data_IF_426443040609
#
_entry.id   IF_426443040609
#
_cell.length_a   1.000
_cell.length_b   1.000
_cell.length_c   1.000
_cell.angle_alpha   90.00
_cell.angle_beta   90.00
_cell.angle_gamma   90.00
#
_symmetry.space_group_name_H-M   'P 1'
#
loop_
_entity.id
_entity.type
_entity.pdbx_description
1 polymer ?
#
# COMPACT_ATOMS: atom_id res chain seq x y z
N UNK A 1 76.57 20.07 40.53
CA UNK A 1 75.09 20.44 40.64
C UNK A 1 74.25 20.89 39.53
N UNK A 2 73.45 19.72 39.25
CA UNK A 2 72.31 19.98 38.43
C UNK A 2 71.53 20.97 38.48
N UNK A 3 71.13 22.31 37.57
CA UNK A 3 69.24 22.14 38.03
C UNK A 3 68.49 22.43 37.06
N UNK A 4 67.16 21.59 37.10
CA UNK A 4 66.55 21.61 36.51
C UNK A 4 65.35 22.38 35.69
N UNK A 5 64.49 22.87 34.85
CA UNK A 5 63.59 23.96 34.74
C UNK A 5 62.86 23.30 33.98
N UNK A 6 61.24 23.42 34.65
CA UNK A 6 60.72 22.71 33.99
C UNK A 6 59.44 23.51 33.44
N UNK A 7 59.36 23.34 32.01
CA UNK A 7 58.32 24.40 31.09
C UNK A 7 57.20 23.78 31.35
N UNK A 8 56.32 24.38 31.69
CA UNK A 8 54.76 23.97 31.74
C UNK A 8 54.17 24.86 30.10
N UNK A 9 53.63 23.86 29.00
CA UNK A 9 53.09 24.29 27.92
C UNK A 9 51.41 24.25 28.31
N UNK A 10 50.81 25.58 27.91
CA UNK A 10 49.22 25.88 28.09
C UNK A 10 48.56 26.02 26.83
N UNK A 11 48.00 24.45 26.73
CA UNK A 11 46.74 24.19 25.40
C UNK A 11 45.50 24.61 25.15
N UNK A 12 45.41 26.14 24.66
CA UNK A 12 43.66 26.31 24.78
C UNK A 12 43.40 25.37 23.26
N UNK A 13 41.97 24.72 23.99
CA UNK A 13 40.96 24.18 23.26
C UNK A 13 39.87 25.09 23.11
N UNK A 14 39.80 25.63 21.88
CA UNK A 14 38.86 26.47 20.73
C UNK A 14 37.55 25.13 20.69
N UNK A 15 36.54 25.49 21.43
CA UNK A 15 35.34 24.26 21.11
C UNK A 15 34.71 25.62 20.43
N UNK A 16 35.00 24.87 19.13
CA UNK A 16 33.82 25.08 17.76
C UNK A 16 32.40 24.81 17.93
N UNK A 17 31.48 25.38 18.42
CA UNK A 17 30.28 24.57 18.63
C UNK A 17 29.62 24.72 17.14
N UNK A 18 29.50 23.38 16.54
CA UNK A 18 28.62 23.33 15.11
C UNK A 18 27.44 23.61 15.64
N UNK A 19 26.74 25.00 15.39
CA UNK A 19 24.91 25.20 15.13
C UNK A 19 24.66 24.16 14.17
N UNK A 20 23.74 23.33 14.63
CA UNK A 20 23.05 22.29 13.56
C UNK A 20 21.95 23.11 12.94
N UNK A 21 22.01 23.75 11.94
CA UNK A 21 20.65 24.45 11.94
C UNK A 21 19.69 23.25 11.63
N UNK A 22 18.98 23.42 12.63
CA UNK A 22 17.49 22.29 12.30
C UNK A 22 17.11 22.64 11.01
N UNK A 23 16.84 21.75 9.89
CA UNK A 23 15.91 22.04 8.49
C UNK A 23 14.38 22.30 9.24
N UNK A 24 13.91 23.53 8.26
CA UNK A 24 12.76 23.81 8.46
C UNK A 24 11.46 22.90 8.53
N UNK A 25 10.85 22.49 8.99
CA UNK A 25 9.78 21.82 9.37
C UNK A 25 8.61 21.92 7.86
N UNK A 26 8.81 20.81 7.16
CA UNK A 26 7.84 21.03 5.95
C UNK A 26 6.82 20.14 6.25
N UNK A 27 5.57 19.97 7.06
CA UNK A 27 4.61 19.96 6.83
C UNK A 27 3.45 20.44 5.88
N UNK A 28 3.10 19.62 5.39
CA UNK A 28 2.21 19.32 4.78
C UNK A 28 1.08 20.97 4.94
N UNK A 29 0.69 21.69 4.14
CA UNK A 29 -0.32 22.95 4.74
C UNK A 29 -0.53 22.94 2.99
N UNK A 30 -2.18 24.01 2.90
CA UNK A 30 -3.20 24.11 2.64
C UNK A 30 -2.63 25.78 1.75
N UNK A 31 -2.52 25.43 0.25
CA UNK A 31 -2.49 26.53 -0.21
C UNK A 31 -3.34 26.82 -1.36
N UNK A 32 -3.66 27.51 -2.41
CA UNK A 32 -4.48 28.19 -3.68
C UNK A 32 -4.08 27.13 -4.50
N UNK A 33 -4.55 26.61 -5.49
CA UNK A 33 -4.17 25.84 -6.71
C UNK A 33 -3.24 26.71 -7.80
N UNK A 34 -3.37 27.65 -8.01
CA UNK A 34 -2.62 28.60 -8.36
C UNK A 34 -1.31 28.89 -8.02
N UNK A 35 -1.08 28.72 -7.06
CA UNK A 35 0.58 28.87 -6.34
C UNK A 35 1.61 27.76 -6.64
N UNK A 36 0.95 26.99 -7.27
CA UNK A 36 1.39 25.58 -7.79
C UNK A 36 1.10 25.03 -9.00
N UNK A 37 1.13 25.83 -10.00
CA UNK A 37 0.30 25.63 -11.27
C UNK A 37 -0.70 24.88 -11.84
N UNK A 38 -1.55 25.15 -11.08
CA UNK A 38 -3.22 24.59 -11.08
C UNK A 38 -4.21 25.37 -11.08
N UNK A 39 -5.20 25.01 -11.85
CA UNK A 39 -6.52 25.73 -11.88
C UNK A 39 -7.52 25.41 -10.70
N UNK A 40 -7.83 26.58 -10.37
CA UNK A 40 -8.89 27.03 -9.42
C UNK A 40 -10.66 26.33 -10.15
N UNK A 41 -10.98 26.65 -10.75
CA UNK A 41 -11.86 26.61 -11.60
C UNK A 41 -11.89 25.00 -12.17
N UNK A 42 -10.64 24.16 -12.74
CA UNK A 42 -11.05 23.37 -13.45
C UNK A 42 -10.82 22.39 -12.76
N UNK A 43 -10.43 22.35 -10.95
CA UNK A 43 -10.43 21.44 -10.35
C UNK A 43 -12.07 21.72 -9.70
N UNK A 44 -12.81 22.94 -9.65
CA UNK A 44 -14.15 22.45 -9.25
C UNK A 44 -14.83 21.77 -9.84
N UNK A 45 -14.36 21.24 -11.46
CA UNK A 45 -15.41 20.24 -12.45
C UNK A 45 -15.23 18.89 -11.43
N UNK A 46 -14.11 18.92 -10.55
CA UNK A 46 -14.47 17.10 -9.38
C UNK A 46 -14.82 17.85 -8.72
N UNK A 47 -15.67 18.62 -8.10
CA UNK A 47 -17.40 19.01 -7.19
C UNK A 47 -18.24 18.07 -8.01
N UNK A 48 -18.31 19.16 -9.15
CA UNK A 48 -19.69 18.51 -9.92
C UNK A 48 -19.67 16.45 -10.28
N UNK A 49 -18.64 16.80 -10.50
CA UNK A 49 -18.15 15.08 -10.98
C UNK A 49 -18.19 13.79 -9.91
N UNK A 50 -18.06 14.74 -8.91
CA UNK A 50 -17.93 13.67 -7.28
C UNK A 50 -19.27 13.89 -7.09
N UNK A 51 -20.02 15.07 -6.74
CA UNK A 51 -21.50 14.89 -6.34
C UNK A 51 -22.35 14.53 -8.01
N UNK A 52 -21.93 14.41 -8.44
CA UNK A 52 -22.88 13.78 -9.66
C UNK A 52 -23.12 12.27 -9.63
N UNK A 53 -21.37 11.56 -8.91
CA UNK A 53 -21.41 10.17 -8.85
C UNK A 53 -22.21 9.72 -7.86
N UNK A 54 -22.51 10.77 -6.64
CA UNK A 54 -23.16 10.34 -5.30
C UNK A 54 -24.72 10.48 -5.86
N UNK A 55 -25.07 11.59 -6.69
CA UNK A 55 -26.52 11.87 -6.70
C UNK A 55 -27.16 10.49 -7.69
N UNK A 56 -26.61 10.06 -8.69
CA UNK A 56 -26.58 8.84 -9.13
C UNK A 56 -26.57 7.69 -8.41
N UNK A 57 -26.53 7.58 -7.58
CA UNK A 57 -26.04 6.04 -6.72
C UNK A 57 -24.97 5.69 -7.11
N UNK A 58 -24.04 5.81 -7.85
CA UNK A 58 -22.67 5.44 -8.19
C UNK A 58 -21.49 4.97 -7.16
N UNK A 59 -21.58 5.77 -6.26
CA UNK A 59 -21.08 5.83 -4.98
C UNK A 59 -21.31 6.68 -4.00
N UNK A 60 -21.74 5.89 -2.72
CA UNK A 60 -22.11 6.63 -1.49
C UNK A 60 -21.51 8.18 -1.26
N UNK A 61 -19.57 7.80 -1.47
CA UNK A 61 -19.39 9.17 -0.86
C UNK A 61 -17.81 8.93 -1.72
N UNK A 62 -17.16 10.34 -1.64
CA UNK A 62 -15.81 10.05 -2.02
C UNK A 62 -15.21 10.90 -1.23
N UNK A 63 -14.05 10.72 -0.65
CA UNK A 63 -12.91 11.96 -0.34
C UNK A 63 -11.24 11.59 -1.33
N UNK A 64 -11.38 13.20 -1.85
CA UNK A 64 -10.19 13.12 -2.96
C UNK A 64 -9.20 14.45 -1.88
N UNK A 65 -7.75 13.70 -2.23
CA UNK A 65 -6.80 14.34 -1.90
C UNK A 65 -5.76 14.67 -3.26
N UNK A 66 -5.62 15.89 -3.32
CA UNK A 66 -4.33 16.30 -3.99
C UNK A 66 -3.24 16.96 -3.31
N UNK A 67 -1.85 16.43 -3.57
CA UNK A 67 -0.81 17.52 -3.15
C UNK A 67 0.01 17.72 -4.69
N UNK A 68 0.58 19.09 -4.63
CA UNK A 68 1.68 19.55 -5.93
C UNK A 68 2.80 20.07 -4.82
N UNK A 69 4.09 20.18 -4.94
CA UNK A 69 4.96 20.54 -4.53
C UNK A 69 5.08 20.51 -3.31
N UNK A 70 4.55 19.29 -2.60
CA UNK A 70 4.21 19.34 -0.82
C UNK A 70 3.09 20.22 -0.92
N UNK A 71 2.17 20.33 -1.22
CA UNK A 71 1.28 21.61 -0.87
C UNK A 71 -0.10 20.64 -0.65
N UNK A 72 -0.66 20.95 -0.39
CA UNK A 72 -2.43 20.68 -0.27
C UNK A 72 -3.23 21.24 -1.09
N UNK A 73 -3.52 21.27 -2.28
CA UNK A 73 -4.48 22.11 -3.34
C UNK A 73 -6.04 21.65 -3.43
N UNK A 74 -6.30 20.32 -2.77
CA UNK A 74 -7.61 19.71 -3.24
C UNK A 74 -7.72 18.46 -1.87
N UNK A 75 -8.54 19.10 -0.73
CA UNK A 75 -9.17 18.23 0.17
C UNK A 75 -10.22 18.27 0.84
N UNK A 76 -11.20 16.89 -0.32
CA UNK A 76 -12.98 17.75 -0.11
C UNK A 76 -13.29 16.18 0.09
N UNK A 77 -14.35 16.26 0.86
CA UNK A 77 -15.55 15.13 0.94
C UNK A 77 -16.98 15.19 0.54
N UNK A 78 -17.15 14.16 -0.43
CA UNK A 78 -18.99 14.06 -0.73
C UNK A 78 -19.79 13.07 -0.64
N UNK A 79 -20.92 13.50 -0.57
CA UNK A 79 -22.12 11.99 -0.20
C UNK A 79 -21.85 11.63 1.57
N UNK A 80 -21.79 10.55 1.72
CA UNK A 80 -22.24 10.04 3.22
C UNK A 80 -21.15 9.17 3.20
N UNK A 81 -20.95 8.64 4.86
CA UNK A 81 -20.51 7.44 5.60
C UNK A 81 -21.37 6.77 5.16
N UNK A 82 -23.00 6.76 6.15
CA UNK A 82 -24.19 6.07 5.86
C UNK A 82 -25.43 6.58 5.41
N UNK A 83 -25.89 6.54 3.80
CA UNK A 83 -26.73 6.92 3.19
C UNK A 83 -28.09 6.52 3.56
N UNK A 84 -28.20 5.83 4.36
CA UNK A 84 -29.61 5.27 5.18
C UNK A 84 -30.03 6.51 6.31
N UNK A 85 -28.86 6.32 7.32
CA UNK A 85 -28.82 7.55 8.41
C UNK A 85 -28.46 9.11 7.77
N UNK A 86 -28.19 9.16 6.66
CA UNK A 86 -27.39 10.66 5.90
C UNK A 86 -26.50 11.34 6.98
N UNK A 87 -25.64 10.18 7.13
CA UNK A 87 -24.44 10.82 8.10
C UNK A 87 -23.18 11.30 7.18
N UNK A 88 -22.85 12.77 7.47
CA UNK A 88 -22.30 13.33 6.04
C UNK A 88 -20.34 12.44 5.95
N UNK A 89 -20.00 12.32 5.28
CA UNK A 89 -19.02 11.92 4.83
C UNK A 89 -17.48 13.11 5.13
N UNK A 90 -16.37 12.66 5.71
CA UNK A 90 -15.70 13.94 6.35
C UNK A 90 -14.38 13.70 5.92
N UNK A 91 -13.29 14.60 5.35
CA UNK A 91 -12.29 14.33 5.04
C UNK A 91 -11.16 13.61 6.30
N UNK A 92 -11.74 13.76 7.16
CA UNK A 92 -10.69 12.82 8.40
C UNK A 92 -11.68 11.21 8.57
N UNK A 93 -12.63 10.86 7.99
CA UNK A 93 -12.79 9.83 7.71
C UNK A 93 -11.86 8.71 7.52
N UNK A 94 -12.01 7.25 8.47
CA UNK A 94 -11.48 6.35 8.15
C UNK A 94 -11.60 5.23 6.98
N UNK A 95 -11.00 4.89 6.16
CA UNK A 95 -11.10 4.07 5.07
C UNK A 95 -10.67 2.53 5.13
N UNK A 96 -10.79 1.57 5.01
CA UNK A 96 -10.37 0.13 4.48
C UNK A 96 -9.55 0.27 3.13
N UNK A 97 -8.05 0.49 3.37
CA UNK A 97 -7.25 0.57 2.14
C UNK A 97 -6.77 -0.24 1.63
N UNK A 98 -7.25 -1.51 1.84
CA UNK A 98 -7.12 -3.33 1.65
C UNK A 98 -5.30 -3.23 1.04
N UNK A 99 -5.79 -3.72 -0.36
CA UNK A 99 -4.06 -3.64 -0.96
C UNK A 99 -3.20 -2.26 -0.91
N UNK A 100 -3.97 -1.29 -0.42
CA UNK A 100 -3.05 -0.14 -0.43
C UNK A 100 -1.88 -0.48 0.64
N UNK A 101 -2.09 -0.87 1.46
CA UNK A 101 -1.73 -1.62 2.50
C UNK A 101 0.06 -2.28 2.23
N UNK A 102 0.12 -2.69 0.84
CA UNK A 102 1.13 -3.68 0.07
C UNK A 102 2.50 -2.57 -0.25
N UNK A 103 2.42 -1.19 -0.01
CA UNK A 103 2.94 -0.26 -0.27
C UNK A 103 4.16 0.02 0.93
N UNK A 104 2.77 -0.10 2.48
CA UNK A 104 3.77 0.26 3.54
C UNK A 104 4.44 -1.09 3.68
N UNK A 105 4.09 -2.32 3.51
CA UNK A 105 4.94 -3.21 3.74
C UNK A 105 6.11 -3.78 2.64
N UNK A 106 6.00 -3.19 1.80
CA UNK A 106 7.04 -2.80 0.63
C UNK A 106 8.57 -1.90 1.63
N UNK A 107 7.80 -0.85 1.68
CA UNK A 107 8.73 -0.20 2.75
C UNK A 107 9.18 -0.49 3.72
N UNK A 108 8.55 -1.54 4.69
CA UNK A 108 9.19 -2.11 6.06
C UNK A 108 10.00 -3.35 5.50
N UNK A 109 10.31 -3.63 4.58
CA UNK A 109 10.89 -4.69 3.82
C UNK A 109 12.10 -3.58 3.09
N UNK A 110 11.70 -2.73 2.91
CA UNK A 110 12.93 -2.04 2.10
C UNK A 110 14.35 -1.14 3.60
N UNK A 111 13.32 -0.62 4.48
CA UNK A 111 14.28 -0.63 5.77
C UNK A 111 15.11 -2.03 6.30
N UNK A 112 14.63 -2.78 6.40
CA UNK A 112 15.32 -4.43 6.83
C UNK A 112 16.42 -3.94 5.73
N UNK A 113 16.56 -4.15 4.55
CA UNK A 113 17.28 -4.29 3.33
C UNK A 113 18.52 -3.07 3.82
N UNK A 114 18.00 -1.75 4.10
CA UNK A 114 18.92 -0.98 4.39
C UNK A 114 19.82 -1.05 6.28
N UNK A 115 18.99 -1.76 6.48
CA UNK A 115 19.76 -2.37 7.71
C UNK A 115 20.78 -3.03 7.38
N UNK A 116 20.92 -3.73 6.03
CA UNK A 116 21.62 -5.22 6.31
C UNK A 116 21.16 -6.15 6.27
N UNK A 117 19.97 -6.13 6.94
CA UNK A 117 19.54 -7.49 7.37
C UNK A 117 18.87 -8.33 6.43
N UNK A 118 18.85 -8.06 5.10
CA UNK A 118 18.31 -9.00 4.07
C UNK A 118 19.01 -8.00 2.91
N UNK A 119 18.97 -9.38 2.04
CA UNK A 119 18.98 -8.71 0.40
C UNK A 119 17.78 -9.20 -0.94
N UNK A 120 17.17 -8.45 -1.31
CA UNK A 120 16.43 -8.76 -2.81
C UNK A 120 16.02 -9.91 -2.91
N UNK A 121 17.53 -10.88 -3.50
CA UNK A 121 17.63 -11.79 -4.09
C UNK A 121 18.08 -12.97 -3.07
N UNK A 122 17.96 -12.54 -1.77
CA UNK A 122 17.95 -13.78 -0.82
C UNK A 122 16.87 -14.74 -1.14
N UNK A 123 17.31 -15.75 -1.25
CA UNK A 123 15.71 -17.15 -1.31
C UNK A 123 14.86 -16.54 -0.15
N UNK A 124 13.61 -16.77 0.39
CA UNK A 124 12.55 -16.62 1.03
C UNK A 124 13.16 -17.71 2.15
N UNK A 125 13.35 -18.76 2.07
CA UNK A 125 13.46 -19.98 2.65
C UNK A 125 14.65 -20.37 3.53
N UNK A 126 16.01 -19.19 3.13
CA UNK A 126 16.60 -18.31 4.40
C UNK A 126 16.36 -17.77 5.72
N UNK A 127 15.33 -17.36 5.40
CA UNK A 127 14.34 -16.85 6.70
C UNK A 127 13.13 -18.16 6.94
N UNK A 128 12.34 -18.19 6.12
CA UNK A 128 11.07 -18.80 6.62
C UNK A 128 11.24 -20.15 5.53
N UNK A 129 11.96 -21.32 6.30
CA UNK A 129 12.38 -22.54 5.66
C UNK A 129 11.49 -23.53 5.12
N UNK A 130 10.09 -23.18 5.41
CA UNK A 130 9.23 -23.95 4.52
C UNK A 130 8.55 -23.37 3.31
N UNK A 131 9.58 -22.70 3.16
CA UNK A 131 9.70 -22.55 1.06
C UNK A 131 10.64 -23.02 0.80
N UNK A 132 11.52 -23.78 1.47
CA UNK A 132 12.69 -24.61 0.63
C UNK A 132 11.49 -25.25 0.08
N UNK A 133 12.52 -25.97 -1.04
CA UNK A 133 12.42 -26.48 -2.28
C UNK A 133 10.84 -26.18 -2.90
N UNK A 134 10.36 -25.29 -3.58
CA UNK A 134 8.88 -25.13 -3.58
C UNK A 134 8.65 -26.05 -4.92
N UNK A 135 7.25 -26.39 -4.84
CA UNK A 135 6.80 -27.15 -6.13
C UNK A 135 5.59 -26.09 -6.84
N UNK A 136 5.53 -26.57 -7.92
CA UNK A 136 4.50 -25.71 -8.51
C UNK A 136 3.43 -26.62 -9.62
N UNK A 137 1.68 -25.98 -9.43
CA UNK A 137 0.70 -26.86 -10.05
C UNK A 137 1.80 -27.23 -11.32
N UNK A 138 0.67 -28.54 -11.14
CA UNK A 138 1.09 -28.92 -13.28
C UNK A 138 -0.38 -29.61 -13.75
N UNK A 139 -1.19 -30.38 -12.89
CA UNK A 139 -2.42 -30.41 -13.60
C UNK A 139 -2.99 -30.42 -12.17
N UNK A 140 -4.72 -29.78 -12.38
CA UNK A 140 -5.87 -29.64 -11.08
C UNK A 140 -6.72 -30.46 -11.76
N UNK A 141 -7.34 -30.84 -10.80
CA UNK A 141 -8.69 -31.71 -10.63
C UNK A 141 -9.76 -31.12 -10.11
N UNK A 142 -11.04 -30.13 -11.30
CA UNK A 142 -11.64 -29.21 -10.33
C UNK A 142 -12.96 -30.35 -9.59
N UNK A 143 -13.07 -31.43 -10.36
CA UNK A 143 -14.41 -31.69 -9.52
C UNK A 143 -13.48 -32.63 -8.11
N UNK A 144 -12.82 -32.47 -7.17
CA UNK A 144 -12.22 -32.96 -6.13
C UNK A 144 -11.41 -31.77 -6.07
N UNK A 145 -10.54 -30.83 -6.28
CA UNK A 145 -9.52 -30.11 -6.24
C UNK A 145 -8.57 -30.79 -5.77
N UNK A 146 -7.86 -31.77 -5.90
CA UNK A 146 -6.72 -32.62 -6.26
C UNK A 146 -5.77 -32.19 -7.33
N UNK A 147 -4.43 -32.10 -7.44
CA UNK A 147 -3.55 -31.65 -8.23
C UNK A 147 -2.12 -32.31 -8.01
N UNK A 148 -1.60 -32.42 -9.14
CA UNK A 148 -0.33 -32.70 -8.99
C UNK A 148 1.09 -31.49 -8.98
N UNK A 149 1.87 -31.43 -8.92
CA UNK A 149 3.44 -31.11 -8.86
C UNK A 149 4.30 -31.42 -8.91
N UNK A 150 5.28 -30.35 -9.71
CA UNK A 150 6.66 -30.78 -10.56
C UNK A 150 7.55 -29.55 -9.61
N UNK A 151 8.76 -29.98 -9.46
CA UNK A 151 9.51 -29.03 -8.72
C UNK A 151 9.86 -27.78 -9.51
N UNK A 152 9.88 -26.67 -8.57
CA UNK A 152 9.95 -25.57 -9.14
C UNK A 152 12.09 -25.26 -9.35
N UNK A 153 11.98 -24.75 -10.24
CA UNK A 153 13.22 -24.69 -10.94
C UNK A 153 14.34 -23.81 -10.31
N UNK A 154 14.01 -22.79 -9.80
CA UNK A 154 14.71 -22.20 -8.65
C UNK A 154 13.27 -21.78 -7.50
N UNK A 155 14.40 -21.32 -6.41
CA UNK A 155 13.85 -20.97 -4.76
C UNK A 155 13.03 -19.18 -5.29
N UNK A 156 11.75 -19.15 -4.37
CA UNK A 156 11.45 -17.77 -4.39
C UNK A 156 12.60 -16.86 -3.73
N UNK A 157 12.51 -15.51 -4.13
CA UNK A 157 13.61 -14.71 -3.82
C UNK A 157 12.45 -13.69 -2.97
N UNK A 158 13.07 -12.83 -2.09
CA UNK A 158 12.30 -11.65 -1.32
C UNK A 158 11.83 -10.58 -2.77
N UNK A 159 12.92 -10.31 -4.07
CA UNK A 159 12.32 -9.59 -4.86
C UNK A 159 10.93 -9.97 -5.59
N UNK A 160 11.03 -11.76 -5.65
CA UNK A 160 9.59 -12.20 -6.26
C UNK A 160 8.59 -11.47 -5.83
N UNK A 161 8.40 -11.81 -4.10
CA UNK A 161 7.66 -11.39 -3.61
C UNK A 161 6.74 -10.24 -3.44
N UNK A 162 7.99 -8.83 -3.77
CA UNK A 162 7.67 -7.81 -3.70
C UNK A 162 7.03 -7.10 -5.61
N UNK A 163 7.86 -7.66 -6.41
CA UNK A 163 7.37 -7.67 -7.88
C UNK A 163 6.11 -8.70 -8.10
N UNK A 164 5.56 -9.54 -7.12
CA UNK A 164 4.70 -10.28 -7.30
C UNK A 164 4.52 -11.70 -8.80
N UNK A 165 6.04 -12.22 -8.41
CA UNK A 165 6.78 -12.85 -9.30
C UNK A 165 7.08 -14.30 -9.07
N UNK A 166 6.23 -14.25 -7.62
CA UNK A 166 6.74 -15.52 -6.82
C UNK A 166 6.17 -16.82 -7.22
N UNK A 167 4.96 -16.72 -8.23
CA UNK A 167 3.92 -18.16 -8.04
C UNK A 167 3.00 -18.11 -7.16
N UNK A 168 3.04 -17.26 -6.20
CA UNK A 168 1.87 -17.34 -4.93
C UNK A 168 0.34 -16.69 -5.50
N UNK A 169 -0.27 -17.06 -5.04
CA UNK A 169 -1.88 -17.19 -6.24
C UNK A 169 -2.24 -16.72 -4.45
N UNK A 170 -3.98 -16.16 -4.78
CA UNK A 170 -4.65 -15.62 -3.57
C UNK A 170 -5.97 -16.86 -3.61
N UNK A 171 -6.12 -16.57 -2.17
CA UNK A 171 -7.25 -17.19 -1.52
C UNK A 171 -8.46 -16.29 -1.74
N UNK A 172 -9.87 -16.68 -2.11
CA UNK A 172 -11.05 -15.93 -2.25
C UNK A 172 -11.15 -15.63 -3.56
N UNK A 173 -9.92 -14.40 -3.67
CA UNK A 173 -10.00 -13.21 -4.99
C UNK A 173 -9.16 -14.12 -6.17
N UNK A 174 -8.14 -15.03 -5.61
CA UNK A 174 -7.52 -15.54 -6.99
C UNK A 174 -7.95 -16.33 -8.53
N UNK A 175 -7.41 -16.95 -8.78
CA UNK A 175 -7.34 -18.17 -9.74
C UNK A 175 -8.16 -19.01 -9.02
N UNK A 176 -9.40 -19.70 -10.12
CA UNK A 176 -10.13 -20.99 -9.67
C UNK A 176 -9.15 -21.96 -8.97
N UNK A 177 -8.26 -22.19 -9.26
CA UNK A 177 -7.26 -23.22 -8.96
C UNK A 177 -6.58 -22.67 -7.26
N UNK A 178 -6.29 -21.83 -7.77
CA UNK A 178 -5.71 -20.92 -6.13
C UNK A 178 -6.87 -21.11 -4.67
N UNK A 179 -7.60 -20.47 -5.32
CA UNK A 179 -9.00 -20.46 -4.41
C UNK A 179 -9.38 -22.13 -3.71
N UNK A 180 -9.48 -22.99 -4.65
CA UNK A 180 -9.85 -24.18 -4.15
C UNK A 180 -8.78 -24.88 -4.02
N UNK A 181 -7.71 -24.79 -3.71
CA UNK A 181 -6.34 -25.43 -3.05
C UNK A 181 -6.30 -24.52 -1.68
N UNK A 182 -6.51 -23.18 -1.82
CA UNK A 182 -6.09 -22.45 -0.46
C UNK A 182 -7.39 -22.52 0.34
N UNK A 183 -8.70 -22.80 0.11
CA UNK A 183 -9.79 -23.02 0.72
C UNK A 183 -9.57 -24.53 1.78
N UNK A 184 -8.83 -25.31 1.20
CA UNK A 184 -8.97 -26.52 1.87
C UNK A 184 -7.73 -26.60 2.90
N UNK A 185 -6.84 -25.98 2.53
CA UNK A 185 -5.67 -25.37 3.25
C UNK A 185 -6.10 -24.10 4.51
N UNK A 186 -7.08 -23.93 4.58
CA UNK A 186 -7.76 -22.98 5.30
C UNK A 186 -7.10 -22.00 5.63
N UNK A 187 -6.78 -21.11 4.39
CA UNK A 187 -6.22 -19.89 4.33
C UNK A 187 -7.09 -18.63 4.15
N UNK A 188 -6.52 -17.75 4.77
CA UNK A 188 -7.12 -16.37 4.56
C UNK A 188 -6.20 -15.68 3.27
N UNK A 189 -7.36 -14.36 2.46
CA UNK A 189 -6.85 -13.70 2.14
C UNK A 189 -6.21 -12.31 2.40
N UNK A 190 -6.43 -12.46 3.48
CA UNK A 190 -6.19 -11.63 4.51
C UNK A 190 -6.98 -9.94 4.57
N UNK A 191 -7.64 -10.18 3.85
CA UNK A 191 -9.09 -8.96 4.26
C UNK A 191 -9.93 -9.85 5.09
N UNK A 192 -10.29 -8.79 6.12
CA UNK A 192 -11.17 -9.60 6.85
C UNK A 192 -11.34 -10.44 7.77
N UNK A 193 -9.78 -10.84 7.86
CA UNK A 193 -9.72 -12.60 8.03
C UNK A 193 -10.49 -13.09 9.29
N UNK A 194 -11.09 -14.01 9.45
CA UNK A 194 -11.75 -15.28 10.74
C UNK A 194 -11.03 -15.12 12.00
N UNK A 195 -11.32 -14.83 13.41
CA UNK A 195 -10.40 -15.36 14.08
C UNK A 195 -9.80 -16.42 14.30
N UNK A 196 -8.65 -16.57 15.23
CA UNK A 196 -7.90 -17.63 15.07
C UNK A 196 -6.52 -17.58 13.91
N UNK A 197 -6.69 -17.01 12.92
CA UNK A 197 -5.55 -16.31 11.44
C UNK A 197 -4.66 -15.27 12.44
N UNK A 198 -3.02 -16.14 12.27
CA UNK A 198 -2.37 -15.23 12.66
C UNK A 198 -1.24 -15.11 10.99
N UNK A 199 -0.40 -14.30 10.55
CA UNK A 199 0.58 -14.56 9.94
C UNK A 199 1.53 -16.13 9.95
N UNK A 200 2.33 -16.06 10.95
CA UNK A 200 2.62 -17.03 11.53
C UNK A 200 2.41 -18.21 11.78
N UNK A 201 1.18 -18.35 11.63
CA UNK A 201 0.50 -19.63 11.30
C UNK A 201 0.00 -20.23 9.96
N UNK A 202 -0.28 -18.95 9.02
CA UNK A 202 -0.75 -19.32 7.64
C UNK A 202 0.43 -19.42 6.95
N UNK A 203 1.01 -18.53 6.88
CA UNK A 203 2.50 -18.31 6.32
C UNK A 203 3.06 -19.92 5.90
N UNK A 204 3.10 -20.88 6.93
CA UNK A 204 4.18 -21.98 6.63
C UNK A 204 3.37 -22.94 6.34
N UNK A 205 1.92 -22.88 6.25
CA UNK A 205 0.83 -23.49 5.89
C UNK A 205 0.94 -23.30 4.14
N UNK A 206 1.06 -21.89 3.71
CA UNK A 206 1.16 -21.53 2.61
C UNK A 206 2.08 -22.26 1.61
N UNK A 207 3.16 -22.17 2.46
CA UNK A 207 4.75 -22.73 2.04
C UNK A 207 4.56 -23.51 1.38
N UNK A 208 3.72 -24.45 1.59
CA UNK A 208 3.31 -26.40 1.92
C UNK A 208 2.71 -26.08 0.45
N UNK A 209 1.57 -25.37 -0.33
CA UNK A 209 1.33 -25.25 -1.44
C UNK A 209 1.50 -25.02 -2.73
N UNK A 210 1.28 -25.73 -3.62
CA UNK A 210 1.88 -25.42 -5.14
C UNK A 210 2.14 -23.97 -5.47
N UNK A 211 3.10 -23.24 -6.08
CA UNK A 211 3.15 -21.84 -6.86
C UNK A 211 2.37 -22.25 -8.43
N UNK A 212 1.15 -21.34 -8.84
CA UNK A 212 0.38 -20.92 -9.69
C UNK A 212 1.66 -21.18 -11.25
N UNK A 213 2.99 -21.02 -11.32
CA UNK A 213 4.21 -20.96 -12.32
C UNK A 213 5.45 -20.79 -11.34
N UNK A 214 6.14 -20.90 -12.13
CA UNK A 214 7.51 -21.08 -11.61
C UNK A 214 8.10 -19.59 -11.15
N UNK A 215 8.98 -19.31 -10.09
CA UNK A 215 9.26 -18.02 -9.91
C UNK A 215 9.98 -17.45 -10.64
N UNK A 216 9.28 -16.19 -10.93
CA UNK A 216 10.27 -15.17 -11.99
C UNK A 216 9.22 -15.18 -13.69
N UNK A 217 8.63 -16.41 -14.05
CA UNK A 217 8.15 -16.42 -14.91
C UNK A 217 7.08 -15.31 -15.32
N UNK A 218 6.12 -15.11 -14.39
CA UNK A 218 4.37 -14.27 -14.32
C UNK A 218 4.49 -13.88 -13.70
N UNK A 219 3.75 -12.46 -14.08
CA UNK A 219 2.91 -11.51 -12.83
C UNK A 219 1.81 -12.37 -12.40
N UNK A 220 1.55 -12.52 -10.89
CA UNK A 220 0.42 -13.31 -10.53
C UNK A 220 0.08 -12.36 -9.17
N UNK A 221 -1.09 -11.87 -9.23
CA UNK A 221 -1.10 -11.36 -8.06
C UNK A 221 -1.79 -12.24 -6.51
N UNK A 222 -1.30 -11.87 -5.60
CA UNK A 222 -1.47 -13.07 -4.51
C UNK A 222 -0.68 -12.65 -3.31
N UNK A 223 -0.90 -13.39 -2.55
CA UNK A 223 -0.55 -13.63 -0.65
C UNK A 223 0.90 -13.40 -0.73
N UNK A 224 1.54 -13.20 -1.54
CA UNK A 224 2.90 -12.77 -1.45
C UNK A 224 3.36 -11.45 -0.52
N UNK A 225 2.74 -10.83 -0.30
CA UNK A 225 2.88 -9.42 0.23
C UNK A 225 2.04 -9.91 1.45
N UNK A 226 1.25 -10.75 2.05
CA UNK A 226 1.44 -11.31 3.18
C UNK A 226 2.58 -12.10 3.97
N UNK A 227 3.51 -12.53 2.75
CA UNK A 227 4.89 -13.61 3.33
C UNK A 227 5.67 -12.62 3.73
N UNK A 228 5.75 -11.73 3.07
CA UNK A 228 6.38 -10.11 3.42
C UNK A 228 6.35 -9.47 4.29
N UNK A 229 4.80 -9.22 5.17
CA UNK A 229 4.73 -9.04 6.28
C UNK A 229 4.84 -10.18 7.13
N UNK A 230 5.26 -11.24 6.81
CA UNK A 230 5.61 -12.53 8.10
C UNK A 230 6.94 -12.50 8.25
N UNK A 231 8.20 -11.71 6.62
CA UNK A 231 9.31 -11.57 7.15
C UNK A 231 10.09 -10.75 7.23
N UNK A 232 9.10 -9.57 7.80
CA UNK A 232 9.08 -8.58 8.56
C UNK A 232 9.09 -8.92 10.04
N UNK A 233 8.26 -10.17 10.44
CA UNK A 233 8.06 -10.07 11.87
C UNK A 233 9.33 -11.37 12.32
N UNK A 234 9.56 -12.05 10.99
CA UNK A 234 10.55 -12.96 11.37
C UNK A 234 12.00 -11.97 11.61
N UNK A 235 12.13 -11.33 10.71
CA UNK A 235 13.64 -10.44 10.50
C UNK A 235 13.73 -9.48 11.78
N UNK A 236 12.39 -8.79 12.25
CA UNK A 236 12.67 -7.58 13.02
C UNK A 236 12.08 -8.51 14.33
N UNK A 237 12.00 -9.29 14.44
CA UNK A 237 11.60 -9.58 15.92
C UNK A 237 10.43 -9.01 16.47
N UNK A 238 9.35 -8.57 15.40
CA UNK A 238 8.31 -7.35 15.92
C UNK A 238 6.89 -7.96 15.24
N UNK A 239 5.78 -7.63 16.08
CA UNK A 239 4.43 -8.14 15.35
C UNK A 239 4.63 -6.79 14.16
N UNK A 240 3.81 -7.16 13.21
CA UNK A 240 3.60 -6.05 11.82
C UNK A 240 2.83 -5.21 12.50
N UNK A 241 2.23 -5.21 13.03
CA UNK A 241 1.45 -3.30 13.56
C UNK A 241 2.54 -3.05 14.60
N UNK A 242 3.42 -3.35 15.02
CA UNK A 242 4.37 -2.65 15.91
C UNK A 242 5.47 -2.06 15.12
N UNK A 243 5.59 -2.29 14.55
CA UNK A 243 6.47 -2.35 13.41
C UNK A 243 5.83 -1.47 12.72
N UNK A 244 5.07 -0.93 11.89
CA UNK A 244 4.73 -0.35 10.64
C UNK A 244 4.40 0.97 12.13
N UNK A 245 3.70 0.77 13.29
CA UNK A 245 3.65 1.92 14.11
C UNK A 245 4.76 2.76 14.18
N UNK A 246 5.80 2.00 14.84
CA UNK A 246 7.24 2.74 15.89
C UNK A 246 8.54 3.19 14.29
N UNK A 247 8.16 2.10 13.02
CA UNK A 247 9.10 2.93 12.21
C UNK A 247 8.58 3.37 11.00
N UNK A 248 7.27 3.21 11.03
CA UNK A 248 6.95 4.40 9.67
C UNK A 248 5.76 5.20 10.10
N UNK A 249 4.95 4.75 10.79
CA UNK A 249 3.44 5.67 11.16
C UNK A 249 3.70 7.09 12.27
N UNK A 250 4.60 6.67 13.53
CA UNK A 250 5.04 7.89 14.19
C UNK A 250 6.07 8.67 13.75
N UNK A 251 6.92 7.83 12.91
CA UNK A 251 7.67 9.10 12.61
C UNK A 251 7.26 10.10 10.99
N UNK A 252 6.62 9.37 10.67
CA UNK A 252 5.51 10.11 10.34
C UNK A 252 4.69 10.71 10.79
N UNK A 253 3.91 11.19 11.12
CA UNK A 253 2.79 11.58 12.05
C UNK A 253 1.77 11.02 11.05
N UNK A 254 1.55 9.87 10.90
CA UNK A 254 0.08 9.65 10.47
C UNK A 254 -0.59 8.78 11.76
N UNK A 255 -1.25 9.56 12.34
CA UNK A 255 -1.99 9.38 13.52
C UNK A 255 -3.24 8.34 12.93
N UNK A 256 -3.95 8.35 11.85
CA UNK A 256 -5.08 7.92 11.83
C UNK A 256 -4.80 6.45 10.95
N UNK A 257 -3.68 5.78 10.92
CA UNK A 257 -3.39 4.88 10.22
C UNK A 257 -3.18 3.60 11.09
N UNK A 258 -4.07 2.48 11.28
CA UNK A 258 -4.30 1.17 11.84
C UNK A 258 -4.53 -0.10 11.18
N UNK A 259 -3.84 -1.06 11.65
CA UNK A 259 -5.07 -2.49 11.43
C UNK A 259 -6.22 -2.48 12.75
N UNK A 260 -6.36 -2.28 13.73
CA UNK A 260 -7.18 -2.48 14.52
C UNK A 260 -7.52 -0.91 15.20
N UNK A 261 -8.15 -0.29 15.24
CA UNK A 261 -9.25 1.16 14.67
C UNK A 261 -9.30 1.46 16.77
N UNK A 262 -8.44 2.33 17.15
CA UNK A 262 -9.01 2.24 18.87
C UNK A 262 -9.95 2.83 18.90
N UNK A 263 -10.83 2.12 19.95
CA UNK A 263 -12.32 2.36 20.06
C UNK A 263 -13.17 3.75 19.70
N UNK A 264 -12.12 4.89 20.39
CA UNK A 264 -12.29 6.36 20.22
C UNK A 264 -12.61 6.67 19.19
N UNK A 265 -11.74 5.75 17.96
CA UNK A 265 -12.06 6.33 16.45
C UNK A 265 -12.62 5.55 15.66
N UNK A 266 -13.81 4.47 16.22
CA UNK A 266 -14.40 3.80 15.29
C UNK A 266 -15.81 4.23 14.78
N UNK A 267 -16.15 5.14 15.00
CA UNK A 267 -17.21 6.08 14.79
C UNK A 267 -16.76 7.10 13.41
N UNK A 268 -15.66 6.99 12.85
CA UNK A 268 -15.00 7.38 11.95
C UNK A 268 -13.83 6.32 10.95
N UNK A 269 -15.23 4.99 11.09
CA UNK A 269 -14.67 4.35 10.03
C UNK A 269 -15.80 4.05 9.01
N UNK A 270 -15.33 4.77 7.83
CA UNK A 270 -16.56 4.31 6.99
C UNK A 270 -17.67 3.46 6.58
N UNK A 271 -18.72 3.19 6.97
CA UNK A 271 -19.89 2.29 5.85
C UNK A 271 -19.25 1.82 4.40
N UNK A 272 -19.30 0.21 4.37
CA UNK A 272 -18.73 -0.61 2.82
C UNK A 272 -20.05 -0.45 2.58
N UNK A 273 -20.00 0.14 1.04
CA UNK A 273 -20.79 -0.42 0.17
C UNK A 273 -20.72 -1.56 -0.85
N UNK A 274 -22.03 -2.44 -1.30
CA UNK A 274 -21.63 -3.29 -2.33
C UNK A 274 -22.61 -2.97 -3.06
N UNK A 275 -22.47 -3.24 -4.88
CA UNK A 275 -23.28 -2.79 -5.72
C UNK A 275 -23.55 -4.24 -6.27
N UNK A 276 -25.12 -3.81 -6.04
CA UNK A 276 -26.29 -5.62 -6.63
C UNK A 276 -26.93 -5.03 -7.57
N UNK A 277 -27.11 -5.39 -8.23
CA UNK A 277 -28.66 -5.62 -9.72
C UNK A 277 -28.50 -3.80 -9.43
N UNK A 278 -27.27 -3.00 -9.89
CA UNK A 278 -27.25 -1.15 -10.59
C UNK A 278 -27.66 -0.81 -9.22
N UNK A 279 -27.70 -1.10 -7.92
CA UNK A 279 -27.94 -0.04 -6.70
C UNK A 279 -27.05 -0.57 -5.67
N UNK A 280 -26.50 0.58 -4.88
CA UNK A 280 -25.84 0.52 -3.64
C UNK A 280 -26.48 0.07 -2.80
N UNK A 281 -26.04 -1.19 -1.81
CA UNK A 281 -26.68 -1.65 -0.23
C UNK A 281 -25.33 -1.84 0.78
N UNK A 282 -25.29 -1.24 1.61
CA UNK A 282 -24.67 -0.77 2.53
C UNK A 282 -24.16 -2.75 2.95
N UNK A 283 -22.85 -2.76 3.33
CA UNK A 283 -22.41 -4.26 3.27
C UNK A 283 -23.13 -4.81 4.82
N UNK A 284 -23.07 -6.18 4.38
CA UNK A 284 -23.58 -6.81 6.04
C UNK A 284 -21.92 -7.10 6.25
N UNK A 285 -21.69 -7.38 7.90
CA UNK A 285 -20.95 -7.45 8.72
C UNK A 285 -20.24 -8.83 8.33
N UNK A 286 -20.68 -9.34 7.36
CA UNK A 286 -19.95 -10.91 6.66
C UNK A 286 -20.29 -10.66 5.39
N UNK A 287 -19.62 -10.63 4.05
CA UNK A 287 -19.44 -11.06 3.24
C UNK A 287 -18.55 -12.26 2.22
N UNK A 288 -19.70 -13.41 2.08
CA UNK A 288 -19.11 -14.61 0.99
C UNK A 288 -18.36 -14.25 -0.15
N UNK A 289 -17.44 -14.61 -0.51
CA UNK A 289 -16.81 -14.19 -1.66
C UNK A 289 -15.90 -15.61 -2.11
N UNK A 290 -15.89 -16.35 -2.43
CA UNK A 290 -15.47 -17.90 -1.98
C UNK A 290 -14.82 -18.38 -0.67
N UNK A 291 -15.73 -17.90 0.19
CA UNK A 291 -15.36 -17.67 1.40
C UNK A 291 -15.21 -16.37 2.26
N UNK A 292 -15.75 -16.25 3.77
CA UNK A 292 -16.03 -14.98 4.53
C UNK A 292 -15.06 -13.96 4.41
N UNK A 293 -15.45 -12.86 3.97
CA UNK A 293 -14.73 -11.46 4.49
C UNK A 293 -15.54 -11.17 5.65
N UNK A 294 -14.93 -10.61 7.00
CA UNK A 294 -15.50 -9.57 8.36
C UNK A 294 -15.03 -8.40 7.62
N UNK A 295 -16.68 -7.59 7.30
CA UNK A 295 -16.19 -6.47 7.20
C UNK A 295 -15.45 -5.43 8.12
N UNK A 296 -16.14 -5.41 9.65
CA UNK A 296 -15.79 -4.63 10.30
C UNK A 296 -14.80 -4.79 11.17
N UNK A 297 -13.85 -5.74 10.61
CA UNK A 297 -12.27 -5.64 10.88
C UNK A 297 -11.57 -4.65 11.76
N UNK A 298 -11.62 -3.19 10.89
CA UNK A 298 -11.24 -2.61 11.59
C UNK A 298 -11.52 -2.10 13.07
N UNK A 299 -13.07 -2.50 13.45
CA UNK A 299 -13.60 -2.44 14.60
C UNK A 299 -13.51 -3.62 15.77
N UNK A 300 -13.71 -4.92 15.10
CA UNK A 300 -13.54 -5.58 15.52
C UNK A 300 -12.21 -6.20 16.21
N UNK A 301 -11.18 -5.84 15.56
CA UNK A 301 -9.93 -6.46 15.76
C UNK A 301 -9.72 -7.38 15.03
N UNK A 302 -8.12 -7.32 15.15
CA UNK A 302 -8.08 -9.33 14.23
C UNK A 302 -6.20 -9.21 14.59
N UNK A 303 -5.75 -10.51 14.88
CA UNK A 303 -4.34 -11.27 15.08
C UNK A 303 -3.93 -11.28 13.57
N UNK A 304 -4.39 -11.05 12.61
CA UNK A 304 -3.39 -11.60 10.86
C UNK A 304 -3.64 -9.88 10.60
N UNK A 305 -2.44 -9.53 11.04
CA UNK A 305 -1.75 -8.38 10.60
C UNK A 305 -1.72 -8.54 8.89
N UNK A 306 -2.48 -8.67 8.07
CA UNK A 306 -2.15 -8.97 7.18
C UNK A 306 -1.37 -7.81 6.42
N UNK A 307 0.06 -8.04 6.15
CA UNK A 307 0.77 -7.36 5.16
C UNK A 307 0.18 -7.06 3.60
N UNK A 308 -0.54 -7.90 2.98
CA UNK A 308 -1.44 -7.38 1.74
C UNK A 308 -2.54 -6.80 1.69
N UNK A 309 -3.33 -6.23 2.92
CA UNK A 309 -5.15 -6.02 2.82
C UNK A 309 -5.27 -5.51 4.26
N UNK A 310 -4.42 -5.28 5.57
CA UNK A 310 -4.75 -5.46 6.23
C UNK A 310 -5.42 -4.16 7.16
N UNK A 311 -4.72 -2.93 6.47
CA UNK A 311 -4.87 -1.50 7.02
C UNK A 311 -6.30 -0.79 6.70
N UNK A 312 -6.77 0.15 7.65
CA UNK A 312 -7.20 1.26 7.47
C UNK A 312 -6.57 2.52 7.84
N UNK A 313 -6.61 3.35 6.79
CA UNK A 313 -5.90 4.92 6.96
C UNK A 313 -7.32 6.27 6.55
N UNK A 314 -6.52 7.29 6.76
CA UNK A 314 -7.30 8.70 6.18
C UNK A 314 -6.50 8.89 5.41
N UNK A 315 -7.27 9.97 3.87
CA UNK A 315 -6.63 10.45 2.86
C UNK A 315 -5.27 11.15 3.07
N UNK A 316 -5.45 12.02 4.15
CA UNK A 316 -4.28 12.33 4.48
C UNK A 316 -2.99 11.94 5.07
N UNK A 317 -2.91 10.93 6.31
CA UNK A 317 -2.41 10.21 6.14
C UNK A 317 -1.53 9.55 5.31
N UNK A 318 -2.55 8.66 4.41
CA UNK A 318 -1.74 7.95 3.19
C UNK A 318 -0.70 9.05 2.60
N UNK A 319 -1.78 10.27 2.15
CA UNK A 319 -1.02 11.26 1.52
C UNK A 319 0.29 11.60 1.84
N UNK A 320 0.57 11.78 3.28
CA UNK A 320 2.05 12.13 4.09
C UNK A 320 3.06 11.01 3.58
N UNK A 321 2.57 9.13 3.76
CA UNK A 321 3.05 8.61 3.21
C UNK A 321 4.00 8.73 1.89
N UNK A 322 2.56 8.88 0.95
CA UNK A 322 3.19 9.32 -0.63
C UNK A 322 3.87 10.64 -0.49
N UNK A 323 3.37 11.19 0.13
CA UNK A 323 4.57 12.70 -0.16
C UNK A 323 6.04 11.90 0.35
N UNK A 324 6.07 11.39 1.18
CA UNK A 324 7.62 10.77 1.83
C UNK A 324 8.24 10.25 0.37
N UNK A 325 7.18 9.14 0.09
CA UNK A 325 8.24 8.68 -1.68
C UNK A 325 8.60 9.64 -2.30
N UNK A 326 7.77 10.63 -2.41
CA UNK A 326 7.53 11.70 -3.45
C UNK A 326 8.81 12.47 -3.26
N UNK A 327 9.46 12.84 -2.23
CA UNK A 327 10.33 13.52 -1.84
C UNK A 327 11.80 12.76 -1.75
N UNK A 328 11.67 10.97 -2.12
CA UNK A 328 12.94 10.71 -1.95
C UNK A 328 13.04 9.88 -0.65
N UNK A 329 12.08 8.95 0.40
CA UNK A 329 12.46 8.90 1.23
C UNK A 329 12.64 9.49 2.88
N UNK A 330 12.09 10.84 2.58
CA UNK A 330 12.16 11.97 3.72
C UNK A 330 10.99 12.55 3.69
N UNK A 331 10.31 12.67 4.93
CA UNK A 331 8.77 13.63 5.22
C UNK A 331 9.19 14.27 6.38
N UNK A 332 9.56 16.22 6.11
CA UNK A 332 9.39 16.94 7.48
C UNK A 332 10.60 16.34 8.52
N UNK A 333 12.10 16.67 7.28
CA UNK A 333 13.22 16.01 8.08
C UNK A 333 13.45 14.39 9.23
N UNK A 334 12.30 13.61 8.31
CA UNK A 334 12.35 11.90 8.98
C UNK A 334 12.71 11.68 7.68
N UNK A 335 13.58 10.92 7.70
CA UNK A 335 14.34 10.08 6.47
C UNK A 335 13.95 8.73 6.98
N UNK A 336 12.82 8.40 6.45
CA UNK A 336 12.40 6.49 6.49
C UNK A 336 13.13 5.37 4.86
N UNK A 337 13.36 6.04 4.44
CA UNK A 337 14.45 5.27 3.52
C UNK A 337 15.58 6.11 2.43
N UNK A 338 16.60 5.72 2.18
CA UNK A 338 17.27 6.75 1.01
C UNK A 338 16.72 6.93 -0.07
N UNK A 339 17.06 8.10 -0.85
CA UNK A 339 16.53 8.45 -2.08
C UNK A 339 16.76 7.17 -3.19
N UNK A 340 17.65 6.32 -2.89
CA UNK A 340 17.92 5.52 -3.98
C UNK A 340 17.46 4.18 -3.53
N UNK A 341 17.01 4.04 -2.66
CA UNK A 341 15.77 2.69 -2.18
C UNK A 341 14.31 3.36 -2.63
N UNK A 342 14.28 4.12 -2.62
CA UNK A 342 12.98 4.69 -3.13
C UNK A 342 12.93 4.97 -4.70
N UNK A 343 14.29 4.83 -5.70
CA UNK A 343 14.76 5.31 -6.30
C UNK A 343 14.16 3.38 -7.00
N UNK A 344 14.95 2.71 -6.32
CA UNK A 344 15.08 1.43 -6.69
C UNK A 344 13.30 0.85 -6.62
N UNK A 345 12.07 1.05 -5.72
CA UNK A 345 11.42 0.83 -5.30
C UNK A 345 10.31 1.05 -6.91
N UNK A 346 10.65 2.33 -7.20
CA UNK A 346 10.14 2.93 -8.38
C UNK A 346 10.14 2.65 -9.69
N UNK A 347 10.99 1.80 -10.18
CA UNK A 347 11.44 1.31 -11.66
C UNK A 347 11.06 0.35 -11.48
N UNK A 348 10.96 -0.43 -13.15
CA UNK A 348 10.44 -1.73 -13.47
C UNK A 348 11.21 -2.41 -13.04
N UNK A 349 10.97 -3.50 -11.69
CA UNK A 349 11.88 -4.64 -11.75
C UNK A 349 11.34 -5.92 -12.16
N UNK A 350 11.08 -6.01 -13.05
CA UNK A 350 9.86 -7.76 -13.67
C UNK A 350 10.59 -7.40 -14.79
N UNK A 351 11.40 -6.64 -15.48
CA UNK A 351 12.44 -6.52 -17.15
C UNK A 351 10.98 -6.67 -17.61
N UNK A 352 11.23 -8.03 -18.51
CA UNK A 352 10.47 -8.25 -19.73
C UNK A 352 9.00 -9.30 -19.10
N UNK A 353 8.49 -9.33 -18.05
CA UNK A 353 7.67 -10.42 -17.68
C UNK A 353 6.29 -9.10 -17.62
N UNK A 354 5.58 -10.11 -18.10
CA UNK A 354 3.85 -8.58 -18.94
C UNK A 354 3.00 -8.62 -17.59
N UNK A 355 2.86 -7.21 -17.38
CA UNK A 355 1.60 -6.35 -16.55
C UNK A 355 0.84 -5.57 -17.51
N UNK A 356 0.26 -5.92 -18.37
CA UNK A 356 -0.46 -4.71 -19.21
C UNK A 356 0.47 -3.98 -20.22
N UNK A 357 0.06 -2.84 -20.20
CA UNK A 357 0.37 -2.16 -20.94
C UNK A 357 1.90 -1.21 -20.21
N UNK A 358 1.76 -1.33 -18.45
CA UNK A 358 2.94 -1.16 -17.50
C UNK A 358 4.00 -1.90 -16.96
N UNK A 359 4.22 -1.49 -16.57
CA UNK A 359 5.33 -2.32 -15.30
C UNK A 359 5.43 -2.57 -14.13
N UNK A 360 5.96 -3.01 -13.24
CA UNK A 360 6.07 -3.20 -11.78
C UNK A 360 7.32 -3.47 -11.43
N UNK A 361 7.14 -2.26 -9.81
CA UNK A 361 8.08 -1.83 -9.09
C UNK A 361 8.38 -3.58 -7.85
N UNK A 362 8.82 -1.94 -6.64
CA UNK A 362 8.84 -2.99 -5.44
C UNK A 362 7.80 -2.57 -4.62
N UNK A 363 6.64 -3.47 -5.19
CA UNK A 363 5.02 -2.80 -4.59
C UNK A 363 4.24 -1.46 -5.21
N UNK A 364 4.20 -1.71 -6.56
CA UNK A 364 4.08 -0.49 -6.94
C UNK A 364 3.94 -0.53 -8.68
N UNK A 365 2.69 -0.44 -8.99
CA UNK A 365 2.20 -0.80 -10.53
C UNK A 365 3.18 0.68 -11.06
N UNK A 366 4.05 0.78 -12.13
CA UNK A 366 4.49 1.39 -12.81
C UNK A 366 4.02 1.96 -14.27
N UNK A 367 3.79 3.54 -14.36
CA UNK A 367 3.70 3.69 -15.91
C UNK A 367 4.82 4.30 -16.76
N UNK A 368 4.54 3.26 -17.86
CA UNK A 368 5.70 3.44 -18.95
C UNK A 368 5.03 4.17 -20.20
N UNK A 369 6.08 4.70 -20.89
CA UNK A 369 5.49 5.65 -22.02
C UNK A 369 4.22 5.07 -22.63
N UNK A 370 4.54 3.69 -23.04
CA UNK A 370 2.62 3.27 -23.36
C UNK A 370 1.67 3.35 -22.37
N UNK A 371 1.75 3.44 -21.53
CA UNK A 371 0.47 3.77 -20.25
C UNK A 371 0.50 5.32 -20.42
N UNK A 372 1.48 6.21 -20.53
CA UNK A 372 1.25 7.73 -20.85
C UNK A 372 0.86 7.84 -21.80
N UNK A 373 0.41 7.17 -23.36
CA UNK A 373 -0.33 7.65 -24.18
C UNK A 373 -1.90 7.21 -24.13
N UNK A 374 -1.84 6.30 -22.58
CA UNK A 374 -3.26 6.38 -22.53
C UNK A 374 -4.35 7.01 -21.62
N UNK A 375 -3.49 7.21 -20.64
CA UNK A 375 -3.79 7.80 -19.72
C UNK A 375 -2.96 9.21 -19.05
N UNK A 376 -3.39 10.28 -19.17
CA UNK A 376 -2.38 11.94 -18.62
C UNK A 376 -1.53 11.42 -17.97
N UNK A 377 -1.35 10.49 -17.43
CA UNK A 377 -0.22 10.24 -16.41
C UNK A 377 0.93 10.24 -17.09
N UNK A 378 2.17 10.52 -15.94
CA UNK A 378 3.54 10.82 -17.26
C UNK A 378 4.14 9.48 -16.90
N UNK A 379 4.89 8.90 -17.79
CA UNK A 379 6.23 7.79 -17.91
C UNK A 379 6.94 8.24 -16.44
N UNK A 380 6.55 7.00 -15.51
CA UNK A 380 7.55 7.11 -13.97
C UNK A 380 6.36 6.89 -13.17
N UNK A 381 5.18 7.46 -13.31
CA UNK A 381 4.49 7.43 -12.25
C UNK A 381 4.18 6.41 -12.08
N UNK A 382 4.00 6.13 -10.30
CA UNK A 382 3.79 4.98 -9.32
C UNK A 382 2.60 4.89 -9.05
N UNK A 383 1.74 3.35 -8.73
CA UNK A 383 0.68 3.79 -8.27
C UNK A 383 -0.65 2.30 -7.81
N UNK A 384 -1.19 2.27 -7.03
CA UNK A 384 -1.61 1.01 -6.82
C UNK A 384 -3.44 1.91 -6.29
N UNK A 385 -4.00 0.32 -6.47
CA UNK A 385 -5.26 0.59 -5.74
C UNK A 385 -5.87 -0.66 -4.29
N UNK A 386 -6.98 -0.14 -3.80
CA UNK A 386 -7.23 -1.09 -2.89
C UNK A 386 -8.91 -1.70 -3.27
N UNK A 387 -9.13 -2.88 -2.81
CA UNK A 387 -10.44 -3.87 -3.35
C UNK A 387 -11.80 -3.00 -2.59
N UNK A 388 -11.55 -2.29 -1.99
CA UNK A 388 -13.06 -0.78 -1.79
C UNK A 388 -12.94 0.25 -2.57
N UNK A 389 -12.15 0.38 -3.66
CA UNK A 389 -12.15 1.52 -4.37
C UNK A 389 -11.41 2.76 -3.71
N UNK A 390 -10.50 2.36 -3.36
CA UNK A 390 -9.06 3.25 -2.63
C UNK A 390 -8.28 3.51 -4.04
N UNK A 391 -7.98 4.49 -4.15
CA UNK A 391 -6.92 4.61 -5.29
C UNK A 391 -6.07 5.81 -4.44
N UNK A 392 -4.65 5.52 -4.98
CA UNK A 392 -3.51 6.46 -4.93
C UNK A 392 -2.21 6.27 -6.43
N UNK A 393 -2.04 7.55 -6.93
CA UNK A 393 -1.26 7.30 -7.55
C UNK A 393 0.36 8.69 -7.03
N UNK A 394 1.23 8.52 -7.54
CA UNK A 394 2.44 9.55 -7.33
C UNK A 394 2.97 9.98 -8.58
N UNK A 395 2.85 11.33 -9.14
CA UNK A 395 4.01 11.48 -10.42
C UNK A 395 4.79 12.00 -10.53
N UNK A 396 6.15 11.57 -9.82
CA UNK A 396 7.52 12.76 -9.80
C UNK A 396 7.66 13.93 -10.60
N UNK A 397 7.29 13.38 -11.91
CA UNK A 397 7.67 14.74 -12.88
C UNK A 397 6.90 16.19 -12.42
N UNK A 398 5.41 15.64 -12.51
CA UNK A 398 4.50 16.84 -12.12
C UNK A 398 4.40 17.06 -10.34
N UNK A 399 5.54 16.61 -9.46
CA UNK A 399 5.52 16.20 -8.20
C UNK A 399 3.86 16.64 -7.70
N UNK A 400 3.22 15.82 -8.17
CA UNK A 400 1.57 15.79 -8.02
C UNK A 400 1.90 14.29 -7.66
N UNK A 401 1.01 14.14 -5.74
CA UNK A 401 0.12 12.87 -5.21
C UNK A 401 -1.13 13.22 -5.62
N UNK A 402 -2.16 12.23 -5.93
CA UNK A 402 -3.37 12.12 -6.28
C UNK A 402 -3.94 10.84 -5.33
N UNK A 403 -4.90 11.14 -4.59
CA UNK A 403 -5.77 10.16 -3.68
C UNK A 403 -7.12 10.37 -4.15
N UNK A 404 -7.85 9.16 -4.14
CA UNK A 404 -9.71 9.36 -4.21
C UNK A 404 -9.86 8.20 -3.92
N UNK A 405 -10.57 8.16 -2.30
CA UNK A 405 -10.89 7.03 -1.41
C UNK A 405 -12.84 7.22 -1.41
N UNK A 406 -13.05 5.68 -1.72
CA UNK A 406 -14.51 5.35 -1.88
C UNK A 406 -14.72 4.02 -0.75
N UNK A 407 -15.45 3.80 -0.35
CA UNK A 407 -15.92 2.36 0.41
C UNK A 407 -16.87 1.75 -0.26
N UNK A 408 -16.64 1.20 -1.81
CA UNK A 408 -17.31 0.18 -2.54
C UNK A 408 -16.65 -1.04 -2.91
N UNK A 409 -17.74 -2.19 -3.30
CA UNK A 409 -17.13 -3.19 -3.76
C UNK A 409 -17.98 -3.62 -4.66
N UNK A 410 -17.12 -4.36 -5.92
CA UNK A 410 -17.92 -5.00 -6.69
C UNK A 410 -18.40 -4.14 -7.93
N UNK A 411 -18.11 -2.85 -7.81
CA UNK A 411 -18.60 -1.45 -8.84
C UNK A 411 -18.63 -2.23 -10.45
N UNK A 412 -19.90 -1.58 -11.04
CA UNK A 412 -19.75 -1.42 -12.48
C UNK A 412 -19.36 -0.06 -13.26
N UNK A 413 -18.78 0.80 -11.99
CA UNK A 413 -18.31 2.33 -12.74
C UNK A 413 -16.71 1.77 -12.60
N UNK A 414 -16.12 1.18 -13.22
CA UNK A 414 -14.71 0.49 -13.36
C UNK A 414 -13.88 1.78 -13.91
N UNK A 415 -14.51 3.02 -14.75
CA UNK A 415 -13.86 4.08 -15.29
C UNK A 415 -13.64 4.83 -14.43
N UNK A 416 -13.88 5.35 -13.69
CA UNK A 416 -14.35 6.71 -12.34
C UNK A 416 -12.78 6.95 -12.08
N UNK A 417 -11.99 6.13 -11.48
CA UNK A 417 -10.56 6.74 -11.18
C UNK A 417 -9.69 6.65 -12.92
N UNK A 418 -10.00 6.67 -14.14
CA UNK A 418 -9.64 7.02 -15.16
C UNK A 418 -10.03 8.75 -15.32
N UNK A 419 -11.59 8.76 -15.00
CA UNK A 419 -12.26 9.89 -15.13
C UNK A 419 -11.30 10.92 -14.30
N UNK A 420 -11.11 10.73 -12.99
CA UNK A 420 -10.61 11.48 -11.80
C UNK A 420 -8.86 12.08 -12.53
N UNK A 421 -8.37 11.11 -12.59
CA UNK A 421 -6.96 10.97 -13.55
C UNK A 421 -6.74 12.14 -14.19
N UNK A 422 -7.82 12.26 -15.06
CA UNK A 422 -7.93 13.00 -16.60
C UNK A 422 -8.69 14.51 -16.03
N UNK A 423 -9.23 14.46 -15.29
CA UNK A 423 -9.81 15.76 -14.26
C UNK A 423 -8.71 16.77 -13.82
N UNK A 424 -7.96 15.96 -13.02
CA UNK A 424 -6.77 16.33 -11.84
C UNK A 424 -5.55 16.68 -13.08
N UNK A 425 -5.43 16.06 -13.88
CA UNK A 425 -3.93 16.68 -15.22
C UNK A 425 -4.16 17.80 -15.94
N UNK A 426 -5.89 17.71 -16.49
CA UNK A 426 -5.91 18.92 -17.24
C UNK A 426 -6.65 19.79 -16.50
N UNK A 427 -6.22 20.01 -15.16
CA UNK A 427 -6.02 21.01 -14.63
C UNK A 427 -4.83 21.63 -13.87
N UNK A 428 -3.76 20.61 -14.36
CA UNK A 428 -2.34 21.73 -14.72
C UNK A 428 -2.87 22.60 -15.38
N UNK A 429 -1.67 23.87 -15.25
CA UNK A 429 -2.02 24.91 -16.06
C UNK A 429 -0.59 25.81 -15.91
N UNK A 430 0.38 25.26 -15.79
CA UNK A 430 2.04 25.89 -15.88
C UNK A 430 2.71 25.72 -16.78
#
# INVERSE_FOLDING_TARGET
>A
MKKVLFCIHLFLLVSLAVDAQKKPIKLLSVTTPESVGMSTERLQRLDTMLNGWVNRGRTNGAVALLLRDGKIVYHKAFGFDDEEKKVPLRTDNIFRIASQTKAITSVAVMLLYEEGKLLLDDPVSRYIPEFAKPVVLDKFNAQDSSYTTVPAKTEITIRHLLTHTSGIGYAQIGSRESNAIYAKANLTSGIGSEPGHTLKGDIPRLAKLPLMHQPGDRWTYGLSTDVLGYLVEVVSGMNLDQFFRSKIFEPLGMKDTYFNVPAEKQNRVVSLYLEAGGKLQKAKPVVNVNGNFLIDYPKTGTTYFSGGAGLSSTALDYGIFLQMLLNGGDYNGKRILSPNSVRMMTMNQIGDVGFGVNKFGLGFGITTGKGSSILPTQEGTYEWGGAFSTLYWVDPKEKLVGILYRQLWGTTHGDAPNRFKVMVYSALND
#
